data_IF_997286297817
#
_entry.id   IF_997286297817
#
_cell.length_a   1.000
_cell.length_b   1.000
_cell.length_c   1.000
_cell.angle_alpha   90.00
_cell.angle_beta   90.00
_cell.angle_gamma   90.00
#
_symmetry.space_group_name_H-M   'P 1'
#
loop_
_entity.id
_entity.type
_entity.pdbx_description
1 polymer ?
#
# COMPACT_ATOMS: atom_id res chain seq x y z
N UNK A 1 43.10 0.40 52.90
CA UNK A 1 43.11 -0.09 51.60
C UNK A 1 41.42 -0.76 50.91
N UNK A 2 40.36 0.88 51.07
CA UNK A 2 38.99 0.62 50.50
C UNK A 2 38.82 0.23 49.18
N UNK A 3 38.56 -1.06 48.55
CA UNK A 3 38.38 -1.09 47.32
C UNK A 3 36.65 -0.80 47.06
N UNK A 4 37.06 0.30 46.05
CA UNK A 4 36.22 0.95 45.11
C UNK A 4 35.56 -0.16 44.30
N UNK A 5 34.41 -0.65 44.73
CA UNK A 5 33.68 -1.44 43.57
C UNK A 5 33.15 -0.70 42.54
N UNK A 6 33.26 -1.49 41.76
CA UNK A 6 33.23 -0.87 40.03
C UNK A 6 31.31 -0.08 40.61
N UNK A 7 31.70 0.71 39.76
CA UNK A 7 29.98 1.69 39.04
C UNK A 7 29.83 0.62 37.90
N UNK A 8 29.18 -0.27 38.18
CA UNK A 8 28.32 -1.32 36.40
C UNK A 8 27.87 -0.39 35.69
N UNK A 9 28.40 0.14 34.73
CA UNK A 9 27.87 0.82 33.57
C UNK A 9 25.90 0.58 33.88
N UNK A 10 25.08 1.96 33.76
CA UNK A 10 23.58 1.23 33.46
C UNK A 10 23.63 0.84 32.14
N UNK A 11 22.75 -0.43 32.52
CA UNK A 11 21.92 -0.77 30.89
C UNK A 11 21.78 0.01 29.90
N UNK A 12 22.54 -0.54 28.80
CA UNK A 12 21.81 0.35 27.38
C UNK A 12 20.09 0.49 27.43
N UNK A 13 19.72 1.17 27.66
CA UNK A 13 18.21 1.01 27.49
C UNK A 13 18.18 1.71 26.05
N UNK A 14 17.74 0.70 24.96
CA UNK A 14 17.85 0.79 23.85
C UNK A 14 16.36 1.75 24.04
N UNK A 15 16.23 2.92 22.88
CA UNK A 15 15.05 3.79 22.77
C UNK A 15 13.79 2.85 22.25
N UNK A 16 12.48 3.48 22.81
CA UNK A 16 11.68 2.35 22.33
C UNK A 16 11.35 2.45 20.54
N UNK A 17 11.81 3.78 20.08
CA UNK A 17 11.78 3.94 18.68
C UNK A 17 12.87 2.87 17.78
N UNK A 18 14.10 2.63 18.75
CA UNK A 18 15.00 1.95 18.20
C UNK A 18 14.69 0.44 18.37
N UNK A 19 14.30 -0.07 18.81
CA UNK A 19 13.53 -1.33 19.22
C UNK A 19 12.31 -1.55 18.12
N UNK A 20 11.60 -0.96 17.60
CA UNK A 20 10.34 -0.93 16.45
C UNK A 20 11.16 -0.70 15.46
N UNK A 21 12.30 0.09 15.53
CA UNK A 21 13.18 0.33 14.03
C UNK A 21 13.72 -1.15 13.99
N UNK A 22 14.54 -1.88 14.99
CA UNK A 22 15.21 -3.07 14.76
C UNK A 22 14.18 -4.50 14.51
N UNK A 23 13.47 -4.23 14.93
CA UNK A 23 12.06 -5.30 14.85
C UNK A 23 11.77 -5.48 13.19
N UNK A 24 11.34 -3.87 13.12
CA UNK A 24 10.90 -3.90 11.71
C UNK A 24 11.45 -4.08 10.50
N UNK A 25 13.39 -4.36 10.71
CA UNK A 25 13.83 -4.78 9.82
C UNK A 25 14.28 -5.91 10.01
N UNK A 26 14.02 -6.61 10.63
CA UNK A 26 13.90 -8.15 11.46
C UNK A 26 13.03 -8.54 10.13
N UNK A 27 11.70 -8.14 10.68
CA UNK A 27 10.16 -8.48 9.70
C UNK A 27 10.78 -8.48 8.11
N UNK A 28 11.10 -7.41 7.80
CA UNK A 28 11.52 -6.87 6.47
C UNK A 28 12.49 -7.91 5.84
N UNK A 29 13.77 -8.41 6.77
CA UNK A 29 14.68 -9.60 6.25
C UNK A 29 14.22 -10.92 6.15
N UNK A 30 13.08 -11.07 7.40
CA UNK A 30 12.88 -11.99 7.32
C UNK A 30 11.68 -12.76 5.71
N UNK A 31 11.03 -11.74 5.09
CA UNK A 31 10.20 -11.46 3.66
C UNK A 31 10.87 -11.85 2.90
N UNK A 32 12.17 -10.49 3.36
CA UNK A 32 12.97 -10.29 1.80
C UNK A 32 14.08 -11.79 1.44
N UNK A 33 14.33 -12.53 2.35
CA UNK A 33 15.04 -13.86 2.25
C UNK A 33 14.20 -14.92 1.61
N UNK A 34 13.41 -14.87 0.99
CA UNK A 34 11.92 -15.75 0.75
C UNK A 34 12.81 -15.96 -0.80
N UNK A 35 12.67 -16.95 -1.54
CA UNK A 35 13.01 -17.49 -2.96
C UNK A 35 12.19 -16.37 -3.99
N UNK A 36 12.75 -16.17 -4.82
CA UNK A 36 12.17 -15.06 -6.04
C UNK A 36 10.69 -15.72 -6.91
N UNK A 37 11.17 -17.21 -6.91
CA UNK A 37 10.69 -17.89 -7.81
C UNK A 37 9.25 -18.64 -6.95
N UNK A 38 9.28 -18.05 -5.80
CA UNK A 38 7.99 -18.47 -4.94
C UNK A 38 6.49 -17.34 -5.38
N UNK A 39 7.01 -16.31 -5.98
CA UNK A 39 5.91 -14.99 -6.36
C UNK A 39 6.06 -14.51 -8.09
N UNK A 40 5.01 -14.95 -8.25
CA UNK A 40 4.11 -14.34 -9.98
C UNK A 40 5.33 -13.24 -10.77
N UNK A 41 5.68 -11.90 -10.09
CA UNK A 41 6.14 -10.88 -10.72
C UNK A 41 7.88 -10.76 -10.64
N UNK A 42 8.18 -11.62 -9.89
CA UNK A 42 9.90 -11.46 -9.30
C UNK A 42 10.17 -11.43 -10.48
N UNK A 43 10.73 -12.16 -11.56
CA UNK A 43 11.03 -12.47 -13.07
C UNK A 43 11.31 -11.26 -13.71
N UNK A 44 9.96 -10.69 -13.39
CA UNK A 44 9.46 -9.12 -14.59
C UNK A 44 10.75 -8.02 -13.59
N UNK A 45 10.72 -7.91 -12.30
CA UNK A 45 11.68 -7.52 -11.76
C UNK A 45 13.10 -7.52 -12.01
N UNK A 46 13.46 -9.09 -12.30
CA UNK A 46 15.06 -9.17 -12.62
C UNK A 46 14.75 -9.02 -13.79
N UNK A 47 14.37 -8.81 -14.90
CA UNK A 47 14.04 -8.33 -16.06
C UNK A 47 14.15 -7.27 -16.31
N UNK A 48 13.88 -5.75 -15.26
CA UNK A 48 13.98 -4.46 -15.38
C UNK A 48 15.47 -4.21 -14.67
N UNK A 49 15.82 -4.86 -13.87
CA UNK A 49 17.31 -4.53 -13.16
C UNK A 49 18.13 -4.95 -14.28
N UNK A 50 17.90 -5.97 -15.11
CA UNK A 50 19.18 -6.42 -16.10
C UNK A 50 19.16 -5.88 -17.27
N UNK A 51 17.91 -5.32 -17.99
CA UNK A 51 17.74 -5.11 -19.29
C UNK A 51 17.29 -3.05 -19.64
N UNK A 52 17.36 -2.74 -18.23
CA UNK A 52 17.15 -1.29 -18.57
C UNK A 52 17.12 -0.56 -19.63
N UNK A 53 18.43 -0.08 -20.12
CA UNK A 53 18.93 0.17 -21.34
C UNK A 53 18.11 0.02 -22.84
N UNK A 54 17.93 -1.14 -22.58
CA UNK A 54 16.86 -1.50 -23.91
C UNK A 54 15.34 -1.46 -23.67
N UNK A 55 15.08 -1.60 -22.29
CA UNK A 55 13.55 -1.38 -22.19
C UNK A 55 13.19 0.24 -21.96
N UNK A 56 14.15 1.23 -21.69
CA UNK A 56 14.08 2.19 -21.92
C UNK A 56 14.17 2.84 -23.23
N UNK A 57 14.73 2.14 -24.40
CA UNK A 57 14.57 2.27 -25.91
C UNK A 57 13.86 2.02 -26.41
N UNK A 58 12.72 1.27 -25.80
CA UNK A 58 11.99 0.38 -26.80
C UNK A 58 10.54 1.79 -26.92
N UNK A 59 10.49 2.93 -25.79
CA UNK A 59 9.70 3.81 -25.80
C UNK A 59 9.70 5.18 -26.43
N UNK A 60 8.40 5.51 -26.68
CA UNK A 60 8.87 6.77 -27.35
C UNK A 60 8.70 7.89 -25.94
N UNK A 61 9.44 9.40 -26.04
CA UNK A 61 9.55 9.85 -25.10
C UNK A 61 8.57 10.26 -24.48
N UNK A 62 7.22 10.36 -24.98
CA UNK A 62 5.63 10.59 -24.07
C UNK A 62 5.47 9.24 -23.53
N UNK A 63 5.29 8.25 -24.46
CA UNK A 63 4.86 6.71 -23.33
C UNK A 63 5.83 6.74 -22.55
N UNK A 64 7.39 6.81 -22.12
CA UNK A 64 8.06 6.59 -21.13
C UNK A 64 7.92 7.57 -20.32
N UNK A 65 7.19 8.73 -20.58
CA UNK A 65 6.76 9.87 -19.46
C UNK A 65 5.58 9.19 -18.49
N UNK A 66 4.81 8.16 -18.69
CA UNK A 66 3.60 7.70 -18.84
C UNK A 66 3.82 6.12 -18.14
N UNK A 67 4.63 5.62 -18.73
CA UNK A 67 5.39 4.36 -18.61
C UNK A 67 6.13 3.86 -16.87
N UNK A 68 6.19 4.82 -16.09
CA UNK A 68 6.81 4.41 -14.84
C UNK A 68 8.46 4.43 -15.16
N UNK A 69 8.97 6.07 -15.58
CA UNK A 69 10.12 6.23 -15.59
C UNK A 69 11.07 6.23 -14.62
N UNK A 70 10.66 6.47 -13.39
CA UNK A 70 11.09 6.28 -11.91
C UNK A 70 11.59 5.35 -11.25
N UNK A 71 10.52 4.63 -11.42
CA UNK A 71 10.68 3.50 -11.34
C UNK A 71 11.13 2.51 -11.81
N UNK A 72 11.58 2.54 -13.14
CA UNK A 72 12.97 2.13 -14.30
C UNK A 72 14.22 2.13 -13.08
N UNK A 73 13.88 4.02 -13.47
CA UNK A 73 15.07 4.32 -12.76
C UNK A 73 15.91 3.85 -11.54
N UNK A 74 14.90 3.53 -10.71
CA UNK A 74 15.57 2.94 -8.94
C UNK A 74 15.84 1.47 -9.31
N UNK A 75 15.20 0.21 -10.39
CA UNK A 75 16.01 -0.66 -10.93
C UNK A 75 17.22 -0.12 -11.27
N UNK A 76 17.64 0.34 -12.23
CA UNK A 76 18.69 0.50 -12.68
C UNK A 76 19.81 1.14 -11.55
N UNK A 77 19.29 2.37 -10.42
CA UNK A 77 20.40 2.36 -9.25
C UNK A 77 20.48 1.07 -8.87
N UNK A 78 19.66 0.09 -7.85
CA UNK A 78 19.94 -0.95 -7.27
C UNK A 78 20.81 -1.88 -8.18
N UNK A 79 20.36 -1.83 -9.43
CA UNK A 79 21.79 -3.12 -10.19
C UNK A 79 23.16 -2.94 -10.25
N UNK A 80 23.31 -1.55 -10.19
CA UNK A 80 24.57 -0.81 -9.60
C UNK A 80 25.36 -1.49 -8.14
N UNK A 81 24.05 -1.49 -7.00
CA UNK A 81 25.01 -1.73 -6.15
C UNK A 81 25.02 -3.63 -5.88
N UNK A 82 23.91 -4.04 -6.47
CA UNK A 82 23.40 -5.29 -6.22
C UNK A 82 23.24 -6.25 -7.73
N UNK A 83 23.15 -7.61 -7.51
CA UNK A 83 23.06 -8.66 -8.34
C UNK A 83 21.59 -8.41 -8.83
N UNK A 84 21.40 -8.39 -10.21
CA UNK A 84 19.78 -8.13 -10.29
C UNK A 84 19.26 -9.10 -9.65
N UNK A 85 19.46 -10.56 -9.43
CA UNK A 85 18.52 -10.94 -8.57
C UNK A 85 17.89 -10.72 -7.10
N UNK A 86 18.74 -10.09 -6.88
CA UNK A 86 18.94 -9.14 -5.14
C UNK A 86 17.79 -7.80 -5.44
N UNK A 87 17.74 -7.83 -6.25
CA UNK A 87 16.75 -6.20 -6.65
C UNK A 87 15.59 -6.31 -6.31
N UNK A 88 15.00 -7.49 -6.66
CA UNK A 88 13.38 -7.71 -5.97
C UNK A 88 13.35 -7.58 -4.54
N UNK A 89 14.22 -8.23 -3.96
CA UNK A 89 14.71 -8.80 -2.65
C UNK A 89 14.92 -7.99 -1.67
N UNK A 90 15.51 -6.76 -2.59
CA UNK A 90 16.02 -5.29 -1.65
C UNK A 90 14.29 -4.77 -1.16
N UNK A 91 13.58 -4.38 -2.28
CA UNK A 91 12.04 -3.97 -2.28
C UNK A 91 11.29 -4.66 -1.78
N UNK A 92 11.96 -5.92 -1.58
CA UNK A 92 10.22 -6.44 -0.46
C UNK A 92 11.21 -6.05 1.18
N UNK A 93 12.37 -5.91 1.44
CA UNK A 93 13.12 -5.61 2.23
C UNK A 93 12.72 -4.06 2.96
N UNK A 94 12.73 -3.27 2.00
CA UNK A 94 12.46 -1.78 2.08
C UNK A 94 10.63 -1.65 2.37
N UNK A 95 10.43 -2.33 1.87
CA UNK A 95 8.31 -2.10 1.62
C UNK A 95 8.14 -2.73 3.12
N UNK A 96 8.50 -4.10 3.60
CA UNK A 96 7.69 -4.81 4.32
C UNK A 96 8.50 -4.27 5.76
N UNK A 97 9.36 -3.66 5.84
CA UNK A 97 10.15 -3.16 7.01
C UNK A 97 9.59 -1.67 7.41
N UNK A 98 9.55 -0.72 6.51
CA UNK A 98 8.40 0.37 6.61
C UNK A 98 7.14 0.15 7.03
N UNK A 99 6.77 -0.80 6.19
CA UNK A 99 4.93 -1.65 6.68
C UNK A 99 4.94 -1.62 8.10
N UNK A 100 5.57 -2.69 8.44
CA UNK A 100 6.19 -3.38 10.11
C UNK A 100 6.33 -2.07 11.14
N UNK A 101 7.48 -0.98 10.66
CA UNK A 101 7.83 0.00 11.15
C UNK A 101 6.49 1.23 11.77
N UNK A 102 5.67 1.21 10.71
CA UNK A 102 4.46 2.19 11.17
C UNK A 102 3.29 1.36 12.31
N UNK A 103 3.46 0.48 11.83
CA UNK A 103 2.91 -0.87 12.57
C UNK A 103 3.33 -0.37 13.95
N UNK A 104 4.38 -1.10 14.09
CA UNK A 104 4.73 -0.81 15.76
C UNK A 104 5.00 0.27 16.49
N UNK A 105 5.06 1.63 15.53
CA UNK A 105 5.16 2.48 15.70
C UNK A 105 3.74 3.47 16.37
N UNK A 106 2.91 2.65 15.74
CA UNK A 106 1.99 3.65 15.75
C UNK A 106 1.16 2.01 16.94
N UNK A 107 0.88 1.41 17.14
CA UNK A 107 0.65 0.10 18.02
C UNK A 107 0.72 0.87 19.33
N UNK A 108 -0.34 0.94 19.98
CA UNK A 108 -0.59 1.19 21.32
C UNK A 108 -0.82 0.06 22.32
N UNK A 109 -0.68 -1.02 22.34
CA UNK A 109 -0.72 -2.63 22.86
C UNK A 109 0.13 -3.68 21.92
N UNK A 110 -0.30 -4.81 22.61
CA UNK A 110 0.49 -5.90 21.99
C UNK A 110 -0.52 -6.80 21.20
N UNK A 111 -1.63 -6.56 21.66
CA UNK A 111 -3.06 -6.64 20.90
C UNK A 111 -2.98 -6.02 19.45
N UNK A 112 -2.65 -4.74 19.25
CA UNK A 112 -2.42 -4.18 18.31
C UNK A 112 -1.45 -4.51 16.81
N UNK A 113 -0.52 -4.94 17.81
CA UNK A 113 0.94 -5.30 17.19
C UNK A 113 0.43 -6.23 16.35
N UNK A 114 -0.06 -7.39 16.66
CA UNK A 114 -0.98 -8.85 16.41
C UNK A 114 -1.77 -9.19 15.71
N UNK A 115 -2.77 -7.60 15.77
CA UNK A 115 -3.63 -7.57 14.84
C UNK A 115 -2.81 -6.87 13.75
N UNK A 116 -2.07 -5.78 13.61
CA UNK A 116 -1.78 -5.11 12.43
C UNK A 116 -1.07 -6.38 11.64
N UNK A 117 0.08 -7.11 12.25
CA UNK A 117 0.72 -7.96 11.10
C UNK A 117 -0.14 -8.79 10.64
N UNK A 118 -0.92 -9.75 11.68
CA UNK A 118 -2.23 -10.55 11.25
C UNK A 118 -3.16 -9.67 9.96
N UNK A 119 -3.12 -8.66 9.87
CA UNK A 119 -3.71 -7.77 8.89
C UNK A 119 -2.70 -7.34 7.65
N UNK A 120 -1.35 -7.29 7.69
CA UNK A 120 -0.43 -7.32 6.99
C UNK A 120 -0.56 -8.92 5.64
N UNK A 121 0.05 -9.72 6.66
CA UNK A 121 -0.04 -11.36 6.00
C UNK A 121 -1.07 -12.30 5.63
N UNK A 122 -2.26 -12.06 6.52
CA UNK A 122 -3.37 -12.63 6.24
C UNK A 122 -4.29 -12.01 4.71
N UNK A 123 -4.23 -10.68 4.86
CA UNK A 123 -5.16 -10.00 3.97
C UNK A 123 -4.68 -10.08 2.27
N UNK A 124 -4.97 -10.85 1.29
CA UNK A 124 -4.17 -10.80 0.16
C UNK A 124 -4.36 -9.59 -0.42
N UNK A 125 -4.54 -7.84 -0.85
CA UNK A 125 -4.14 -7.10 -1.27
C UNK A 125 -2.79 -6.43 -0.33
N UNK A 126 -2.65 -6.61 0.81
CA UNK A 126 -0.97 -6.12 1.09
C UNK A 126 -0.07 -7.27 1.33
N UNK A 127 -0.80 -8.90 1.75
CA UNK A 127 0.61 -9.50 1.07
C UNK A 127 0.91 -9.68 -0.42
N UNK A 128 0.57 -9.25 -1.38
CA UNK A 128 0.78 -9.13 -2.57
C UNK A 128 1.16 -7.44 -3.02
N UNK A 129 1.02 -6.51 -2.10
CA UNK A 129 1.95 -5.27 -1.96
C UNK A 129 3.41 -5.64 -1.51
N UNK A 130 3.18 -6.40 -0.48
CA UNK A 130 4.65 -6.66 0.27
C UNK A 130 5.43 -7.64 -0.73
N UNK A 131 5.04 -8.41 -1.45
CA UNK A 131 5.35 -9.33 -2.02
C UNK A 131 5.82 -9.96 -3.03
N UNK A 132 4.25 -8.90 -4.13
CA UNK A 132 4.04 -9.86 -5.68
C UNK A 132 4.46 -8.12 -6.33
N UNK A 133 3.62 -7.05 -5.96
CA UNK A 133 3.67 -6.05 -6.50
C UNK A 133 4.51 -4.93 -5.99
N UNK A 134 5.95 -5.16 -6.56
CA UNK A 134 6.66 -4.64 -5.86
C UNK A 134 6.75 -2.88 -6.48
N UNK A 135 6.08 -2.39 -7.38
CA UNK A 135 6.25 -0.99 -7.96
C UNK A 135 5.32 -0.73 -7.60
N UNK A 136 4.44 -0.56 -7.04
CA UNK A 136 3.23 -0.48 -6.00
C UNK A 136 2.90 -0.19 -5.07
N UNK A 137 4.11 -1.60 -4.05
CA UNK A 137 4.77 -1.33 -2.71
C UNK A 137 5.62 -0.37 -2.22
N UNK A 138 6.36 0.31 -3.51
CA UNK A 138 7.80 0.83 -3.21
C UNK A 138 7.06 2.27 -3.04
N UNK A 139 6.49 2.47 -4.26
CA UNK A 139 5.65 3.75 -4.35
C UNK A 139 4.50 3.86 -3.22
N UNK A 140 3.70 3.11 -2.27
CA UNK A 140 2.97 3.08 -1.59
C UNK A 140 3.88 3.75 0.19
N UNK A 141 4.62 2.50 0.19
CA UNK A 141 5.70 2.71 1.95
C UNK A 141 6.11 4.58 1.20
N UNK A 142 6.70 4.63 0.31
CA UNK A 142 7.36 5.93 0.12
C UNK A 142 6.30 6.97 0.12
N UNK A 143 5.07 7.27 -0.20
CA UNK A 143 3.98 8.19 0.07
C UNK A 143 3.51 7.80 1.55
N UNK A 144 3.65 6.92 2.42
CA UNK A 144 3.26 6.75 3.62
C UNK A 144 4.85 7.88 4.41
N UNK A 145 5.67 7.38 4.49
CA UNK A 145 6.85 8.43 4.46
C UNK A 145 6.56 10.09 4.06
N UNK A 146 6.06 10.02 3.03
CA UNK A 146 5.85 11.38 2.47
C UNK A 146 4.54 11.92 3.46
N UNK A 147 3.44 11.41 3.75
CA UNK A 147 2.28 11.48 4.73
C UNK A 147 2.88 11.48 6.42
N UNK A 148 3.97 11.07 6.40
CA UNK A 148 4.75 11.03 8.23
C UNK A 148 5.08 12.23 8.01
N UNK A 149 6.21 12.79 7.32
CA UNK A 149 6.93 14.20 7.51
C UNK A 149 5.94 15.61 6.79
N UNK A 150 5.36 15.25 5.71
CA UNK A 150 5.16 16.48 5.35
C UNK A 150 3.66 16.50 4.78
N UNK A 151 2.96 15.88 5.38
CA UNK A 151 1.02 16.55 5.91
C UNK A 151 0.94 17.54 6.33
N UNK A 152 -0.11 18.34 5.35
CA UNK A 152 -0.26 19.97 5.66
C UNK A 152 0.79 20.80 5.50
N UNK A 153 2.04 20.24 4.37
CA UNK A 153 2.82 21.52 4.15
C UNK A 153 2.63 21.43 2.64
N UNK A 154 3.34 22.37 2.12
CA UNK A 154 3.12 22.73 0.93
C UNK A 154 3.73 22.17 -0.37
N UNK A 155 5.20 21.01 0.38
CA UNK A 155 5.71 20.14 -0.21
C UNK A 155 5.13 18.99 -0.59
N UNK A 156 3.71 18.53 0.20
CA UNK A 156 2.89 17.47 0.24
C UNK A 156 2.69 16.96 -1.10
N UNK A 157 1.73 18.28 -1.96
CA UNK A 157 1.27 17.83 -3.00
C UNK A 157 2.37 17.59 -4.33
N UNK A 158 3.15 18.21 -4.82
CA UNK A 158 4.45 18.16 -5.59
C UNK A 158 5.42 16.66 -4.86
N UNK A 159 5.52 16.05 -4.05
CA UNK A 159 5.80 14.64 -3.52
C UNK A 159 4.62 13.59 -3.81
N UNK A 160 3.73 13.80 -3.49
CA UNK A 160 2.63 13.01 -4.38
C UNK A 160 1.97 13.17 -5.54
N UNK A 161 2.73 13.78 -6.30
CA UNK A 161 2.64 13.99 -7.68
C UNK A 161 4.00 13.11 -8.00
N UNK A 162 4.84 13.10 -7.93
CA UNK A 162 6.27 12.71 -8.17
C UNK A 162 5.96 10.94 -8.18
N UNK A 163 5.12 10.70 -7.47
CA UNK A 163 4.89 9.24 -7.25
C UNK A 163 4.27 8.25 -8.78
N UNK A 164 3.56 9.37 -9.14
CA UNK A 164 3.03 8.74 -10.34
C UNK A 164 4.08 8.11 -11.20
N UNK A 165 5.55 8.69 -11.46
CA UNK A 165 6.76 8.04 -12.00
C UNK A 165 7.03 6.85 -11.49
N UNK A 166 6.37 6.14 -10.09
CA UNK A 166 7.00 5.05 -9.60
C UNK A 166 5.79 4.06 -10.14
N UNK A 167 4.32 4.17 -9.74
CA UNK A 167 3.53 3.48 -10.49
C UNK A 167 2.20 4.39 -10.52
N UNK A 168 1.39 4.27 -12.19
CA UNK A 168 0.48 5.09 -12.69
C UNK A 168 -0.59 5.19 -11.55
N UNK A 169 -1.27 4.34 -10.82
CA UNK A 169 -2.01 4.30 -9.80
C UNK A 169 -2.37 5.67 -8.94
N UNK A 170 -1.36 6.22 -8.75
CA UNK A 170 -0.96 7.05 -7.97
C UNK A 170 -1.08 8.27 -8.65
N UNK A 171 -1.46 8.60 -10.08
CA UNK A 171 -2.07 10.09 -10.61
C UNK A 171 -3.66 9.96 -9.47
N UNK A 172 -4.49 8.52 -9.66
CA UNK A 172 -5.44 8.72 -9.29
C UNK A 172 -5.87 8.85 -7.52
N UNK A 173 -4.53 8.12 -6.88
CA UNK A 173 -3.94 8.73 -5.37
C UNK A 173 -4.14 10.43 -5.46
N UNK A 174 -3.30 10.60 -6.45
CA UNK A 174 -2.80 12.53 -6.28
C UNK A 174 -4.32 12.92 -6.63
N UNK A 175 -5.01 12.75 -7.74
CA UNK A 175 -6.12 13.41 -7.98
C UNK A 175 -7.12 13.49 -7.05
N UNK A 176 -7.23 12.22 -5.70
CA UNK A 176 -8.43 12.23 -4.95
C UNK A 176 -7.90 13.20 -3.80
N UNK A 177 -6.76 13.00 -3.33
CA UNK A 177 -5.98 13.99 -2.65
C UNK A 177 -6.41 15.14 -2.70
N UNK A 178 -5.73 15.58 -4.40
CA UNK A 178 -5.57 17.18 -4.12
C UNK A 178 -7.14 17.67 -4.94
N UNK A 179 -8.33 16.77 -5.47
CA UNK A 179 -9.61 17.11 -5.45
C UNK A 179 -10.60 17.54 -4.04
N UNK A 180 -9.91 16.21 -2.59
CA UNK A 180 -10.88 16.70 -1.75
C UNK A 180 -10.03 17.62 -1.01
N UNK A 181 -8.62 18.63 -1.11
CA UNK A 181 -8.36 19.53 -0.40
C UNK A 181 -9.11 20.76 -1.19
N UNK A 182 -9.05 20.62 -2.43
CA UNK A 182 -9.67 21.59 -3.34
C UNK A 182 -11.32 22.03 -2.27
N UNK A 183 -12.45 20.59 -2.08
CA UNK A 183 -13.65 20.66 -1.87
C UNK A 183 -13.55 20.96 -0.79
N UNK A 184 -12.03 20.92 0.40
CA UNK A 184 -12.28 21.34 1.80
C UNK A 184 -12.03 22.61 2.21
N UNK A 185 -11.75 23.29 0.54
CA UNK A 185 -12.04 24.69 0.71
C UNK A 185 -13.12 25.71 0.24
N UNK A 186 -13.92 24.86 -0.15
CA UNK A 186 -15.05 25.22 -0.61
C UNK A 186 -16.54 24.71 0.54
N UNK A 187 -16.34 23.38 0.80
CA UNK A 187 -17.32 22.68 1.33
C UNK A 187 -17.21 22.22 2.61
N UNK A 188 -17.34 22.55 4.66
CA UNK A 188 -16.47 22.24 5.50
C UNK A 188 -17.14 21.51 5.79
N UNK A 189 -18.50 21.41 5.77
CA UNK A 189 -19.28 19.89 6.19
C UNK A 189 -19.05 18.13 5.40
N UNK A 190 -18.14 17.91 6.37
CA UNK A 190 -17.79 16.59 5.67
C UNK A 190 -18.87 15.40 5.27
N UNK A 191 -19.99 15.47 5.49
CA UNK A 191 -20.81 14.47 5.13
C UNK A 191 -21.01 15.03 3.50
N UNK A 192 -21.11 16.31 3.48
CA UNK A 192 -21.90 17.17 1.98
C UNK A 192 -20.64 17.08 1.08
N UNK A 193 -19.09 17.28 1.79
CA UNK A 193 -18.04 17.16 0.90
C UNK A 193 -17.85 15.20 0.41
N UNK A 194 -17.99 14.68 1.24
CA UNK A 194 -17.79 13.29 1.24
C UNK A 194 -19.30 12.95 -0.24
N UNK A 195 -20.13 12.93 -0.18
CA UNK A 195 -21.13 13.22 -1.01
C UNK A 195 -20.54 13.70 -2.44
N UNK A 196 -20.30 14.69 -2.67
CA UNK A 196 -20.08 15.91 -4.13
C UNK A 196 -18.77 14.83 -4.53
N UNK A 197 -17.53 14.15 -3.32
CA UNK A 197 -16.91 13.67 -3.92
C UNK A 197 -16.86 12.49 -4.75
N UNK A 198 -17.59 11.52 -3.77
CA UNK A 198 -18.32 10.72 -4.60
C UNK A 198 -19.35 10.61 -5.94
N UNK A 199 -20.09 11.67 -5.71
CA UNK A 199 -20.37 11.65 -7.05
C UNK A 199 -19.92 12.33 -8.04
N UNK A 200 -18.76 12.87 -7.66
CA UNK A 200 -18.04 13.41 -9.34
C UNK A 200 -17.02 12.40 -9.35
N UNK A 201 -16.60 11.07 -8.68
CA UNK A 201 -15.51 10.46 -8.78
C UNK A 201 -16.96 9.05 -9.47
N UNK A 202 -17.79 8.93 -9.23
CA UNK A 202 -18.81 8.68 -10.25
C UNK A 202 -19.04 8.52 -11.90
N UNK A 203 -19.01 9.83 -11.70
CA UNK A 203 -19.40 10.45 -12.99
C UNK A 203 -17.91 10.49 -13.89
N UNK A 204 -16.85 10.78 -13.20
CA UNK A 204 -15.71 10.67 -13.70
C UNK A 204 -15.16 9.13 -14.44
N UNK A 205 -15.71 8.40 -13.70
CA UNK A 205 -15.03 7.08 -13.40
C UNK A 205 -15.17 6.33 -15.24
N UNK A 206 -16.50 6.87 -15.51
CA UNK A 206 -17.21 6.11 -16.86
C UNK A 206 -15.82 6.52 -17.98
N UNK A 207 -15.42 8.07 -17.93
CA UNK A 207 -14.17 8.18 -18.83
C UNK A 207 -12.63 8.06 -18.61
N UNK A 208 -12.53 7.51 -17.34
CA UNK A 208 -10.94 7.35 -17.29
C UNK A 208 -10.42 6.00 -17.49
N UNK A 209 -11.20 5.14 -18.66
CA UNK A 209 -10.77 4.39 -18.89
C UNK A 209 -10.15 4.77 -20.58
N UNK A 210 -11.26 5.49 -21.22
CA UNK A 210 -11.01 6.26 -22.47
C UNK A 210 -9.81 7.48 -21.98
N UNK A 211 -9.49 8.10 -21.19
CA UNK A 211 -8.42 9.11 -21.26
C UNK A 211 -7.30 8.43 -21.04
N UNK A 212 -7.33 7.39 -20.20
CA UNK A 212 -5.68 6.66 -19.99
C UNK A 212 -5.35 5.87 -21.31
N UNK A 213 -6.26 5.29 -22.20
CA UNK A 213 -5.86 5.03 -23.15
C UNK A 213 -5.25 5.56 -24.06
N UNK A 214 -5.96 7.03 -24.54
CA UNK A 214 -5.33 8.00 -25.30
C UNK A 214 -4.24 8.80 -24.57
N UNK A 215 -3.97 8.43 -23.28
CA UNK A 215 -2.79 8.86 -23.16
C UNK A 215 -1.56 7.49 -23.34
N UNK A 216 -1.90 7.19 -23.78
CA UNK A 216 -1.11 5.15 -23.95
C UNK A 216 -0.26 4.57 -22.80
N UNK A 217 -1.26 4.48 -22.31
CA UNK A 217 -1.17 4.32 -20.50
C UNK A 217 -1.44 2.51 -21.32
N UNK A 218 0.07 1.79 -20.54
CA UNK A 218 -0.07 0.29 -21.16
C UNK A 218 -1.43 -0.73 -20.68
N UNK A 219 -2.11 0.04 -19.17
CA UNK A 219 -2.59 -0.52 -18.67
C UNK A 219 -4.07 -0.80 -18.96
N UNK A 220 -4.39 0.34 -20.00
CA UNK A 220 -5.95 0.61 -20.17
C UNK A 220 -6.03 -0.44 -21.25
N UNK A 221 -5.19 -0.50 -22.11
CA UNK A 221 -5.21 -1.31 -23.53
C UNK A 221 -4.93 -2.47 -23.44
N UNK A 222 -5.07 -2.99 -22.06
CA UNK A 222 -4.69 -4.67 -21.57
C UNK A 222 -5.72 -5.72 -21.94
N UNK A 223 -6.31 -6.70 -22.56
CA UNK A 223 -7.25 -7.15 -22.60
C UNK A 223 -7.52 -8.31 -21.37
N UNK A 224 -6.53 -8.53 -21.13
CA UNK A 224 -7.18 -8.97 -19.71
C UNK A 224 -8.43 -8.69 -18.32
N UNK A 225 -8.17 -7.43 -18.74
CA UNK A 225 -8.51 -6.72 -17.94
C UNK A 225 -9.79 -6.61 -17.88
N UNK A 226 -10.44 -6.70 -19.31
CA UNK A 226 -12.01 -7.06 -19.70
C UNK A 226 -12.95 -7.94 -19.42
N UNK A 227 -12.25 -9.32 -18.93
CA UNK A 227 -12.21 -10.49 -19.05
C UNK A 227 -12.69 -10.65 -17.26
N UNK A 228 -12.13 -10.17 -16.12
CA UNK A 228 -12.31 -10.57 -15.06
C UNK A 228 -13.77 -9.92 -14.82
N UNK A 229 -14.47 -10.83 -14.25
CA UNK A 229 -15.68 -11.00 -13.84
C UNK A 229 -15.63 -10.49 -12.26
N UNK A 230 -15.79 -9.76 -12.07
CA UNK A 230 -15.94 -9.25 -10.80
C UNK A 230 -16.91 -9.21 -9.66
N UNK A 231 -16.20 -10.01 -8.65
CA UNK A 231 -17.45 -10.98 -8.00
C UNK A 231 -18.22 -9.94 -6.88
N UNK A 232 -19.48 -9.97 -6.37
CA UNK A 232 -19.69 -8.95 -5.57
C UNK A 232 -18.92 -9.14 -4.18
N UNK A 233 -18.00 -9.99 -3.52
CA UNK A 233 -18.02 -9.95 -2.38
C UNK A 233 -17.41 -9.03 -1.66
N UNK A 234 -16.25 -8.07 -2.71
CA UNK A 234 -15.31 -7.43 -2.51
C UNK A 234 -16.05 -6.06 -2.22
N UNK A 235 -16.99 -5.45 -2.79
CA UNK A 235 -18.18 -4.44 -2.54
C UNK A 235 -18.52 -4.52 -1.49
N UNK A 236 -19.20 -5.55 -0.78
CA UNK A 236 -19.94 -5.94 0.06
C UNK A 236 -18.70 -5.76 1.63
N UNK A 237 -17.49 -6.30 1.50
CA UNK A 237 -16.45 -6.18 2.07
C UNK A 237 -16.11 -5.13 2.59
N UNK A 238 -15.83 -3.97 1.48
CA UNK A 238 -15.45 -2.32 1.77
C UNK A 238 -16.84 -1.78 2.09
N UNK A 239 -17.71 -1.87 1.91
CA UNK A 239 -19.24 -1.57 2.58
C UNK A 239 -19.24 -1.49 4.04
N UNK A 240 -19.12 -2.82 4.39
CA UNK A 240 -19.13 -2.92 5.88
C UNK A 240 -18.30 -1.93 6.23
N UNK A 241 -16.74 -1.79 5.67
CA UNK A 241 -15.87 -1.11 5.92
C UNK A 241 -16.37 0.33 6.25
N UNK A 242 -17.03 0.86 5.38
CA UNK A 242 -17.27 2.53 5.11
C UNK A 242 -18.41 2.39 6.37
N UNK A 243 -19.42 1.55 6.80
CA UNK A 243 -20.86 1.51 7.44
C UNK A 243 -19.76 1.74 9.13
N UNK A 244 -18.68 1.14 9.24
CA UNK A 244 -17.93 0.81 10.83
C UNK A 244 -17.06 2.58 10.49
N UNK A 245 -16.46 3.10 9.40
CA UNK A 245 -16.45 4.36 9.41
C UNK A 245 -17.22 5.17 9.95
N UNK A 246 -18.34 5.40 9.59
CA UNK A 246 -19.24 5.94 9.73
C UNK A 246 -19.91 5.90 10.92
N UNK A 247 -19.98 4.90 11.85
CA UNK A 247 -20.59 4.54 12.72
C UNK A 247 -19.36 4.86 14.09
N UNK A 248 -18.22 5.39 13.86
CA UNK A 248 -17.12 5.79 14.55
C UNK A 248 -17.18 7.66 14.18
N UNK A 249 -17.77 8.02 13.41
CA UNK A 249 -17.73 9.83 13.20
C UNK A 249 -17.11 10.09 12.08
N UNK A 250 -16.80 10.38 11.05
CA UNK A 250 -16.12 10.94 10.00
C UNK A 250 -15.38 12.16 10.59
N UNK A 251 -15.92 12.66 11.70
CA UNK A 251 -15.35 14.12 12.10
C UNK A 251 -14.05 13.17 12.54
N UNK A 252 -14.37 12.77 13.62
CA UNK A 252 -12.87 11.61 14.10
C UNK A 252 -12.14 10.51 13.43
N UNK A 253 -12.67 10.33 12.71
CA UNK A 253 -11.91 9.99 11.29
C UNK A 253 -10.84 11.03 10.53
N UNK A 254 -11.18 11.77 9.74
CA UNK A 254 -10.63 12.57 9.32
C UNK A 254 -9.64 13.61 10.60
N UNK A 255 -9.60 13.26 11.51
CA UNK A 255 -8.54 13.82 12.51
C UNK A 255 -6.82 13.37 11.84
N UNK A 256 -7.15 12.36 11.66
CA UNK A 256 -5.82 12.19 11.10
C UNK A 256 -5.60 11.85 9.81
N UNK A 257 -3.94 12.19 9.61
CA UNK A 257 -3.66 11.83 8.27
C UNK A 257 -4.20 10.71 7.62
N UNK A 258 -3.68 9.33 8.52
CA UNK A 258 -4.33 8.03 8.16
C UNK A 258 -5.50 7.63 8.22
N UNK A 259 -6.31 7.87 9.15
CA UNK A 259 -7.51 7.98 8.93
C UNK A 259 -8.66 8.24 7.54
N UNK A 260 -7.97 9.44 7.43
CA UNK A 260 -8.63 10.37 6.69
C UNK A 260 -7.76 9.49 4.98
N UNK A 261 -7.16 9.05 4.95
CA UNK A 261 -6.41 8.70 3.67
C UNK A 261 -7.38 7.33 3.57
N UNK A 262 -7.48 6.45 4.59
CA UNK A 262 -7.93 5.26 4.64
C UNK A 262 -9.35 5.13 4.22
N UNK A 263 -10.44 6.08 4.72
CA UNK A 263 -11.82 6.52 4.62
C UNK A 263 -11.59 7.10 2.78
N UNK A 264 -11.19 7.90 2.24
CA UNK A 264 -10.98 8.28 0.95
C UNK A 264 -10.39 7.19 -0.01
N UNK A 265 -9.16 6.38 0.63
CA UNK A 265 -9.64 5.12 -0.61
C UNK A 265 -10.56 3.78 -0.55
N UNK A 266 -11.39 3.72 0.65
CA UNK A 266 -12.92 3.08 0.66
C UNK A 266 -13.42 3.29 -0.10
N UNK A 267 -14.17 4.34 -0.02
CA UNK A 267 -15.05 5.31 -1.59
C UNK A 267 -14.68 5.19 -2.22
N UNK A 268 -13.23 5.75 -2.83
CA UNK A 268 -12.82 5.25 -4.10
C UNK A 268 -13.27 4.60 -5.03
N UNK A 269 -12.70 3.00 -4.07
CA UNK A 269 -12.83 1.57 -4.21
C UNK A 269 -14.48 1.30 -4.35
N UNK A 270 -14.93 1.69 -3.65
CA UNK A 270 -16.83 1.43 -3.49
C UNK A 270 -17.01 2.06 -4.99
N UNK A 271 -16.61 3.38 -5.11
CA UNK A 271 -17.15 3.89 -6.28
C UNK A 271 -16.23 3.44 -7.50
N UNK A 272 -15.56 2.83 -7.50
CA UNK A 272 -14.87 2.55 -8.86
C UNK A 272 -15.07 1.23 -8.94
N UNK A 273 -15.65 0.37 -8.11
CA UNK A 273 -15.77 -1.19 -7.99
C UNK A 273 -16.38 -1.81 -9.35
N UNK A 274 -17.08 -1.43 -9.65
CA UNK A 274 -18.27 -1.22 -10.43
C UNK A 274 -17.73 -0.80 -12.08
N UNK A 275 -17.48 0.21 -12.07
CA UNK A 275 -16.64 1.02 -13.42
C UNK A 275 -15.21 0.86 -14.18
N UNK A 276 -14.43 0.52 -12.91
CA UNK A 276 -13.22 0.33 -13.26
C UNK A 276 -12.46 -1.21 -12.91
N UNK A 277 -12.29 -1.64 -13.81
CA UNK A 277 -11.38 -3.13 -13.41
C UNK A 277 -10.34 -3.36 -12.56
N UNK A 278 -9.62 -2.01 -12.63
CA UNK A 278 -8.53 -1.80 -12.15
C UNK A 278 -8.50 -1.30 -10.31
N UNK A 279 -10.14 -1.00 -9.74
CA UNK A 279 -10.10 -0.73 -8.40
C UNK A 279 -9.44 -1.81 -7.08
N UNK A 280 -9.85 -3.15 -7.34
CA UNK A 280 -8.80 -3.95 -6.97
C UNK A 280 -7.16 -3.70 -6.39
N UNK A 281 -6.50 -3.22 -7.34
CA UNK A 281 -4.88 -2.88 -7.25
C UNK A 281 -4.71 -1.46 -6.73
N UNK A 282 -6.04 -0.87 -6.52
CA UNK A 282 -5.91 1.09 -6.49
C UNK A 282 -5.91 0.56 -4.91
N UNK A 283 -7.48 -0.09 -4.24
CA UNK A 283 -7.61 -0.10 -2.72
C UNK A 283 -6.13 -0.55 -1.91
N UNK A 284 -5.29 -1.41 -2.21
CA UNK A 284 -4.12 -2.20 -1.38
C UNK A 284 -3.25 -0.70 -1.01
N UNK A 285 -3.06 0.29 -2.06
CA UNK A 285 -2.45 1.72 -1.61
C UNK A 285 -2.80 2.11 -0.09
N UNK A 286 -4.31 2.27 0.13
CA UNK A 286 -5.11 2.64 0.83
C UNK A 286 -5.60 2.03 2.36
N UNK A 287 -5.06 0.87 1.60
CA UNK A 287 -5.65 -0.29 3.13
C UNK A 287 -3.97 0.01 4.15
N UNK A 288 -2.93 -0.22 4.22
CA UNK A 288 -2.01 0.21 5.00
C UNK A 288 -2.60 1.71 5.84
N UNK A 289 -2.74 2.56 5.62
CA UNK A 289 -3.05 3.93 5.95
C UNK A 289 -4.42 3.50 6.72
N UNK A 290 -5.36 2.58 6.18
CA UNK A 290 -6.87 2.23 7.27
C UNK A 290 -5.97 1.12 8.69
N UNK A 291 -4.96 -0.01 8.12
CA UNK A 291 -4.58 -0.66 9.35
C UNK A 291 -3.62 0.26 10.24
N UNK A 292 -2.78 1.26 10.06
CA UNK A 292 -1.94 2.53 10.95
C UNK A 292 -3.06 2.92 11.59
N UNK A 293 -4.17 3.47 11.15
CA UNK A 293 -5.01 3.94 11.83
C UNK A 293 -6.03 3.00 12.94
N UNK A 294 -6.33 2.04 12.73
CA UNK A 294 -6.56 1.12 13.84
C UNK A 294 -6.09 0.88 14.88
N UNK A 295 -4.86 0.45 14.05
CA UNK A 295 -3.30 0.28 15.59
C UNK A 295 -3.39 1.67 16.05
N UNK A 296 -3.84 2.48 15.91
CA UNK A 296 -3.69 3.91 16.34
C UNK A 296 -4.96 4.18 17.64
N UNK A 297 -6.41 3.18 17.41
CA UNK A 297 -7.09 3.43 18.23
C UNK A 297 -7.05 2.20 19.30
N UNK A 298 -7.74 2.69 19.85
CA UNK A 298 -7.98 1.70 21.38
C UNK A 298 -9.29 1.60 21.54
N UNK A 299 -10.59 1.96 20.07
CA UNK A 299 -11.82 2.18 20.40
C UNK A 299 -12.21 0.35 20.12
N UNK A 300 -12.97 -0.93 20.67
CA UNK A 300 -13.36 -2.30 20.94
C UNK A 300 -14.15 -2.02 19.17
N UNK A 301 -14.36 -0.61 18.50
CA UNK A 301 -15.72 -0.88 17.26
C UNK A 301 -14.49 -0.98 16.54
N UNK A 302 -13.14 -0.47 16.53
CA UNK A 302 -12.27 -0.20 15.19
C UNK A 302 -11.07 -1.97 15.43
N UNK A 303 -10.81 -2.19 16.53
CA UNK A 303 -10.81 -3.68 16.78
C UNK A 303 -11.60 -5.00 16.09
N UNK A 304 -13.12 -4.68 16.51
CA UNK A 304 -13.86 -5.46 15.98
C UNK A 304 -14.25 -5.33 14.39
N UNK A 305 -14.39 -4.32 13.79
CA UNK A 305 -14.08 -4.23 12.33
C UNK A 305 -12.84 -4.72 11.91
N UNK A 306 -11.72 -4.64 12.38
CA UNK A 306 -10.44 -5.26 11.94
C UNK A 306 -10.81 -6.79 11.80
N UNK A 307 -11.28 -7.33 13.10
CA UNK A 307 -11.11 -8.94 13.13
C UNK A 307 -12.23 -9.43 12.45
N UNK A 308 -13.46 -8.80 11.89
CA UNK A 308 -14.06 -8.80 10.95
C UNK A 308 -13.76 -9.24 9.43
N UNK A 309 -13.04 -8.01 9.24
CA UNK A 309 -12.41 -7.92 8.08
C UNK A 309 -10.99 -8.87 8.22
N UNK A 310 -10.40 -9.22 8.92
CA UNK A 310 -9.48 -10.26 8.61
C UNK A 310 -10.13 -11.79 8.95
N UNK A 311 -11.08 -12.08 9.62
CA UNK A 311 -11.74 -12.97 9.26
C UNK A 311 -12.22 -13.69 7.85
N UNK A 312 -13.24 -12.79 7.23
CA UNK A 312 -13.73 -12.65 6.13
C UNK A 312 -12.64 -12.47 4.88
N UNK A 313 -11.33 -11.87 4.90
CA UNK A 313 -10.39 -12.12 3.90
C UNK A 313 -10.00 -13.44 4.00
N UNK A 314 -9.61 -14.18 5.06
CA UNK A 314 -9.09 -15.15 5.37
C UNK A 314 -9.88 -16.15 4.79
N UNK A 315 -11.01 -16.54 5.00
CA UNK A 315 -12.44 -17.05 4.23
C UNK A 315 -12.74 -17.47 3.00
N UNK A 316 -13.24 -16.10 2.64
CA UNK A 316 -13.11 -15.62 1.53
C UNK A 316 -11.58 -15.43 0.21
N UNK A 317 -10.59 -15.14 0.61
CA UNK A 317 -9.83 -15.06 -0.09
C UNK A 317 -8.46 -15.43 -0.22
N UNK A 318 -8.11 -16.24 0.69
CA UNK A 318 -6.91 -17.27 0.96
C UNK A 318 -6.81 -18.24 -0.38
N UNK A 319 -7.34 -18.23 -1.58
CA UNK A 319 -7.64 -18.78 -2.76
C UNK A 319 -6.54 -17.43 -3.81
N UNK A 320 -6.95 -15.95 -2.98
CA UNK A 320 -6.40 -15.03 -3.92
C UNK A 320 -4.79 -15.00 -3.74
N UNK A 321 -4.26 -15.41 -2.04
CA UNK A 321 -2.97 -15.84 -1.65
C UNK A 321 -2.37 -16.61 -2.47
N UNK A 322 -3.01 -17.98 -2.74
CA UNK A 322 -2.50 -18.72 -3.42
C UNK A 322 -2.46 -18.85 -4.86
N UNK A 323 -3.40 -18.35 -5.39
CA UNK A 323 -3.93 -18.47 -6.80
C UNK A 323 -3.74 -17.64 -7.93
N UNK A 324 -3.18 -15.91 -7.03
CA UNK A 324 -2.86 -15.31 -7.68
C UNK A 324 -1.01 -14.32 -7.19
N UNK A 325 -0.65 -14.64 -5.83
CA UNK A 325 0.27 -14.47 -5.42
C UNK A 325 1.25 -15.29 -6.04
N UNK A 326 1.45 -16.54 -5.85
CA UNK A 326 2.38 -17.27 -5.72
C UNK A 326 2.30 -18.11 -6.88
N UNK A 327 3.49 -18.41 -7.68
CA UNK A 327 3.48 -19.84 -8.06
C UNK A 327 3.35 -21.15 -7.19
N UNK A 328 3.18 -22.34 -8.69
CA UNK A 328 3.12 -23.29 -8.09
C UNK A 328 4.02 -23.92 -7.09
N UNK A 329 5.30 -23.85 -7.15
CA UNK A 329 6.19 -23.84 -6.44
C UNK A 329 6.39 -22.64 -5.34
N UNK A 330 5.63 -21.61 -4.85
CA UNK A 330 5.32 -21.03 -3.62
C UNK A 330 4.07 -21.63 -2.91
N UNK A 331 3.60 -22.19 -3.51
CA UNK A 331 1.90 -22.52 -2.80
C UNK A 331 2.68 -24.25 -2.19
N UNK A 332 3.35 -25.05 -2.55
CA UNK A 332 3.70 -25.87 -2.78
C UNK A 332 4.85 -25.60 -1.04
N UNK A 333 5.55 -24.36 -1.00
CA UNK A 333 6.71 -24.18 -0.14
C UNK A 333 5.38 -23.75 1.20
N UNK A 334 5.00 -23.03 1.09
CA UNK A 334 3.81 -22.78 2.01
C UNK A 334 2.76 -23.28 3.05
N UNK A 335 2.54 -24.06 1.56
CA UNK A 335 1.57 -25.64 2.41
C UNK A 335 2.13 -26.41 3.51
N UNK A 336 4.03 -26.44 3.73
CA UNK A 336 3.79 -27.35 4.53
C UNK A 336 4.26 -26.59 6.23
N UNK A 337 4.02 -25.42 6.29
CA UNK A 337 3.54 -24.23 7.37
C UNK A 337 2.20 -24.21 7.21
#
# INVERSE_FOLDING_TARGET
>A
MSININKCNPPIVVSKTAFYFLAALFYGLLLASLPNELFRDRDNYIVYARNFDIIAGQYSALTFFFNEPLFLFYNKLLSFLFAPELVPRVSVFFISSTAAYFILKYARNLLMIVIGFSLLFFVSYTFHLQLVVLRQGVATILFLWIVYFFWGQKSFFPLCFLLLFFHISFAIVFFVLFYEHVLNYFIKNIKLRLLFFSSTLFAVSFLMLTIAALLGVRQATSSHLMNNTNGGGGFVLFAFLLFFLYLRGLNNVCKTPYGKIGLLGVIVYLVFYFTIPVSGRLISIFLLFYYIYIVLSLNLKDLFSALIFLMINVVLWSNAITNESLTGLGVKYLSVF
#
